data_IF_118342855549
#
_entry.id   IF_118342855549
#
_cell.length_a   1.000
_cell.length_b   1.000
_cell.length_c   1.000
_cell.angle_alpha   90.00
_cell.angle_beta   90.00
_cell.angle_gamma   90.00
#
_symmetry.space_group_name_H-M   'P 1'
#
loop_
_entity.id
_entity.type
_entity.pdbx_description
1 polymer ?
#
# COMPACT_ATOMS: atom_id res chain seq x y z
N UNK A 1 11.09 10.23 -19.77
CA UNK A 1 10.10 8.76 -19.51
C UNK A 1 10.77 7.84 -20.41
N UNK A 2 11.00 6.70 -20.29
CA UNK A 2 11.86 5.44 -21.06
C UNK A 2 10.47 4.65 -21.19
N UNK A 3 10.91 4.25 -22.58
CA UNK A 3 9.62 3.54 -23.38
C UNK A 3 10.49 2.37 -23.53
N UNK A 4 9.55 1.01 -22.90
CA UNK A 4 9.89 -0.06 -22.48
C UNK A 4 9.09 -1.49 -22.88
N UNK A 5 9.54 -2.39 -23.68
CA UNK A 5 8.15 -3.48 -23.87
C UNK A 5 8.22 -4.75 -22.53
N UNK A 6 7.58 -4.92 -22.33
CA UNK A 6 7.31 -5.78 -21.28
C UNK A 6 6.12 -6.93 -21.21
N UNK A 7 6.15 -8.13 -21.28
CA UNK A 7 5.24 -9.37 -21.09
C UNK A 7 4.59 -9.08 -20.19
N UNK A 8 3.68 -8.77 -19.88
CA UNK A 8 2.40 -9.00 -18.94
C UNK A 8 1.58 -10.08 -18.92
N UNK A 9 0.75 -10.56 -17.81
CA UNK A 9 -0.67 -11.52 -17.93
C UNK A 9 -1.43 -10.86 -18.09
N UNK A 10 -2.57 -11.47 -18.94
CA UNK A 10 -3.47 -10.54 -19.40
C UNK A 10 -4.54 -10.64 -18.55
N UNK A 11 -4.56 -11.88 -17.54
CA UNK A 11 -5.59 -11.67 -16.81
C UNK A 11 -5.32 -10.88 -15.59
N UNK A 12 -3.74 -10.79 -15.24
CA UNK A 12 -3.99 -10.38 -14.14
C UNK A 12 -4.35 -8.71 -14.91
N UNK A 13 -3.46 -8.57 -15.74
CA UNK A 13 -4.04 -7.14 -16.29
C UNK A 13 -5.39 -6.52 -15.66
N UNK A 14 -6.77 -7.64 -16.60
CA UNK A 14 -8.12 -7.54 -16.55
C UNK A 14 -8.37 -7.35 -14.81
N UNK A 15 -8.04 -8.33 -14.19
CA UNK A 15 -8.11 -8.26 -12.78
C UNK A 15 -7.99 -6.67 -11.85
N UNK A 16 -6.71 -6.50 -12.67
CA UNK A 16 -6.23 -5.11 -11.78
C UNK A 16 -7.22 -3.99 -12.45
N UNK A 17 -7.35 -4.43 -13.56
CA UNK A 17 -8.01 -3.13 -13.80
C UNK A 17 -9.59 -2.80 -13.48
N UNK A 18 -10.19 -4.18 -13.21
CA UNK A 18 -11.49 -3.90 -12.81
C UNK A 18 -11.59 -3.52 -10.97
N UNK A 19 -10.30 -3.88 -10.59
CA UNK A 19 -10.39 -3.68 -9.27
C UNK A 19 -9.77 -2.12 -8.82
N UNK A 20 -9.04 -1.69 -9.63
CA UNK A 20 -8.23 -0.67 -9.67
C UNK A 20 -9.62 0.74 -10.69
N UNK A 21 -10.26 0.35 -11.46
CA UNK A 21 -10.75 1.61 -12.16
C UNK A 21 -10.04 2.11 -13.25
N UNK A 22 -8.41 1.87 -13.70
CA UNK A 22 -7.56 2.45 -14.57
C UNK A 22 -7.84 2.02 -15.96
N UNK A 23 -8.08 3.02 -16.71
CA UNK A 23 -8.38 2.44 -18.31
C UNK A 23 -7.01 2.20 -18.92
N UNK A 24 -5.85 2.65 -18.60
CA UNK A 24 -4.65 2.43 -19.26
C UNK A 24 -3.48 1.08 -18.35
N UNK A 25 -3.13 0.86 -19.49
CA UNK A 25 -2.07 -0.45 -19.38
C UNK A 25 -0.98 0.56 -18.55
N UNK A 26 -0.57 2.07 -19.00
CA UNK A 26 0.82 2.59 -18.48
C UNK A 26 0.16 3.18 -17.09
N UNK A 27 -0.75 4.00 -16.93
CA UNK A 27 -1.22 4.48 -15.98
C UNK A 27 -1.31 3.10 -14.85
N UNK A 28 -1.72 1.58 -14.99
CA UNK A 28 -1.71 0.69 -14.17
C UNK A 28 -0.62 0.08 -13.79
N UNK A 29 0.47 0.48 -14.64
CA UNK A 29 1.85 -0.15 -14.34
C UNK A 29 2.66 1.34 -13.24
N UNK A 30 2.12 2.07 -13.88
CA UNK A 30 2.84 3.70 -12.74
C UNK A 30 2.49 3.27 -11.74
N UNK A 31 0.89 2.85 -11.17
CA UNK A 31 0.18 3.46 -10.14
C UNK A 31 0.80 1.67 -9.26
N UNK A 32 0.60 0.55 -10.17
CA UNK A 32 1.50 -0.35 -9.38
C UNK A 32 2.54 -0.11 -8.52
N UNK A 33 3.70 -0.06 -9.53
CA UNK A 33 5.16 0.87 -9.19
C UNK A 33 4.77 1.60 -8.12
N UNK A 34 4.08 3.13 -7.79
CA UNK A 34 4.17 3.86 -6.90
C UNK A 34 3.45 2.93 -5.77
N UNK A 35 2.55 2.12 -5.65
CA UNK A 35 1.95 1.53 -4.55
C UNK A 35 3.00 0.28 -3.80
N UNK A 36 3.86 -0.23 -4.71
CA UNK A 36 4.87 -1.05 -4.39
C UNK A 36 6.00 -0.42 -3.12
N UNK A 37 6.28 0.79 -3.66
CA UNK A 37 7.34 1.66 -2.74
C UNK A 37 6.73 2.15 -1.70
N UNK A 38 4.99 2.19 -1.94
CA UNK A 38 4.34 2.30 -0.59
C UNK A 38 4.49 1.86 0.68
N UNK A 39 4.40 0.44 -0.04
CA UNK A 39 3.96 -0.27 0.67
C UNK A 39 5.55 -0.95 1.20
N UNK A 40 7.00 -0.51 0.71
CA UNK A 40 7.90 -0.82 0.90
C UNK A 40 8.17 0.17 2.07
N UNK A 41 7.98 1.36 2.35
CA UNK A 41 8.04 2.82 3.09
C UNK A 41 7.32 2.24 3.81
N UNK A 42 5.94 1.74 3.96
CA UNK A 42 4.97 1.57 5.57
C UNK A 42 6.44 0.39 6.16
N UNK A 43 6.59 -0.53 5.71
CA UNK A 43 7.76 -1.77 6.43
C UNK A 43 8.57 -0.34 7.22
N UNK A 44 9.22 0.64 6.64
CA UNK A 44 10.76 1.14 7.15
C UNK A 44 9.65 1.91 8.79
N UNK A 45 8.64 1.61 9.02
CA UNK A 45 7.57 2.47 10.00
C UNK A 45 8.61 1.28 11.01
N UNK A 46 8.10 0.04 10.90
CA UNK A 46 8.86 -0.79 11.59
C UNK A 46 9.97 -0.95 12.57
N UNK A 47 11.15 -0.31 11.24
CA UNK A 47 12.75 0.19 11.90
C UNK A 47 12.48 0.83 13.05
N UNK A 48 11.31 1.60 13.31
CA UNK A 48 10.99 2.83 14.25
C UNK A 48 10.51 1.99 15.68
N UNK A 49 10.06 0.81 15.82
CA UNK A 49 10.19 -0.30 17.19
C UNK A 49 11.02 -0.58 17.84
N UNK A 50 10.65 -0.19 18.83
CA UNK A 50 11.98 0.47 20.32
C UNK A 50 12.85 0.91 20.24
N UNK A 51 13.34 1.94 18.77
CA UNK A 51 14.18 2.94 18.78
C UNK A 51 13.45 4.43 19.59
N UNK A 52 11.92 4.46 19.42
CA UNK A 52 11.33 5.63 19.82
C UNK A 52 10.34 5.31 20.81
N UNK A 53 10.54 6.32 21.93
CA UNK A 53 10.10 6.02 23.48
C UNK A 53 8.47 6.60 23.11
N UNK A 54 7.51 5.52 23.16
CA UNK A 54 6.02 6.13 22.74
C UNK A 54 5.91 6.46 23.94
N UNK A 55 5.10 7.63 24.17
CA UNK A 55 4.13 8.35 24.99
C UNK A 55 2.85 8.26 24.85
N UNK A 56 2.09 7.45 25.72
CA UNK A 56 0.64 7.58 25.59
C UNK A 56 -0.47 6.48 26.38
N UNK A 57 -1.34 7.04 26.85
CA UNK A 57 -2.27 5.83 27.84
C UNK A 57 -3.02 4.78 26.48
N UNK A 58 -2.69 3.42 26.52
CA UNK A 58 -3.49 2.78 25.58
C UNK A 58 -4.93 2.47 26.17
N UNK A 59 -5.13 1.99 27.24
CA UNK A 59 -6.35 1.91 27.75
C UNK A 59 -7.15 3.05 28.10
N UNK A 60 -6.50 4.36 28.32
CA UNK A 60 -7.51 5.77 28.06
C UNK A 60 -7.87 5.48 26.72
N UNK A 61 -7.16 5.05 25.48
CA UNK A 61 -8.02 5.33 24.36
C UNK A 61 -8.73 4.35 23.77
N UNK A 62 -8.95 2.85 24.57
CA UNK A 62 -9.60 1.94 24.39
C UNK A 62 -11.21 1.83 25.42
N UNK A 63 -11.10 2.59 26.22
CA UNK A 63 -12.28 2.58 27.35
C UNK A 63 -14.02 2.23 26.64
N UNK A 64 -13.73 3.23 25.24
CA UNK A 64 -14.96 3.28 24.37
C UNK A 64 -15.42 1.63 23.68
N UNK A 65 -14.37 1.03 23.28
CA UNK A 65 -14.14 -0.47 22.52
C UNK A 65 -14.77 -1.32 22.59
N UNK A 66 -15.37 -1.25 24.42
CA UNK A 66 -15.81 -2.65 24.92
C UNK A 66 -17.07 -2.52 25.34
N UNK A 67 -18.08 -1.29 25.03
CA UNK A 67 -19.52 -1.12 25.11
C UNK A 67 -20.03 -2.43 23.26
N UNK A 68 -20.47 -3.47 23.83
CA UNK A 68 -21.36 -4.06 23.22
C UNK A 68 -22.89 -3.70 23.45
#
# INVERSE_FOLDING_TARGET
MTRTNVVLDEVLVEECRKVTGIPTQRSLIDHALRELLRHGRQKKVLELKGRIAWQGDLRAWRRGRGIR
#
